data_IF_431365760825
#
_entry.id   IF_431365760825
#
_cell.length_a   1.000
_cell.length_b   1.000
_cell.length_c   1.000
_cell.angle_alpha   90.00
_cell.angle_beta   90.00
_cell.angle_gamma   90.00
#
_symmetry.space_group_name_H-M   'P 1'
#
loop_
_entity.id
_entity.type
_entity.pdbx_description
1 polymer ?
#
# COMPACT_ATOMS: atom_id res chain seq x y z
N UNK A 1 23.86 1.88 -47.12
CA UNK A 1 22.05 2.47 -47.27
C UNK A 1 22.02 2.02 -45.60
N UNK A 2 21.82 2.79 -44.72
CA UNK A 2 21.03 2.79 -43.43
C UNK A 2 19.64 2.97 -43.85
N UNK A 3 18.89 1.62 -42.95
CA UNK A 3 17.62 1.90 -43.36
C UNK A 3 16.59 2.37 -42.61
N UNK A 4 15.49 3.54 -42.64
CA UNK A 4 14.56 4.09 -42.33
C UNK A 4 14.42 3.93 -41.06
N UNK A 5 14.84 4.34 -39.83
CA UNK A 5 14.74 4.02 -38.52
C UNK A 5 12.92 4.45 -38.74
N UNK A 6 12.17 3.74 -37.98
CA UNK A 6 10.81 4.50 -38.00
C UNK A 6 10.62 5.55 -37.03
N UNK A 7 9.43 6.26 -37.04
CA UNK A 7 9.59 7.03 -35.72
C UNK A 7 9.24 6.93 -35.01
N UNK A 8 10.15 7.37 -33.75
CA UNK A 8 9.90 6.76 -32.62
C UNK A 8 8.14 6.67 -32.28
N UNK A 9 7.96 5.88 -31.70
CA UNK A 9 6.45 5.56 -31.04
C UNK A 9 5.89 6.52 -29.95
N UNK A 10 5.57 7.86 -30.19
CA UNK A 10 5.21 8.96 -29.56
C UNK A 10 4.16 8.30 -28.54
N UNK A 11 3.30 7.88 -28.79
CA UNK A 11 2.15 7.21 -27.49
C UNK A 11 2.05 6.00 -27.93
N UNK A 12 1.78 5.45 -26.63
CA UNK A 12 1.23 3.92 -26.68
C UNK A 12 -0.01 3.68 -25.86
N UNK A 13 -0.85 3.11 -26.13
CA UNK A 13 -2.25 2.74 -25.59
C UNK A 13 -1.87 1.29 -24.94
N UNK A 14 -2.93 1.50 -23.62
CA UNK A 14 -3.09 -0.19 -22.82
C UNK A 14 -4.91 0.00 -22.15
N UNK A 15 -5.11 -0.80 -22.24
CA UNK A 15 -6.17 -0.95 -21.43
C UNK A 15 -6.11 -2.11 -20.52
N UNK A 16 -7.17 -1.57 -19.44
CA UNK A 16 -7.04 -2.05 -18.26
C UNK A 16 -8.44 -2.29 -17.87
N UNK A 17 -8.25 -3.33 -17.32
CA UNK A 17 -9.38 -3.97 -16.38
C UNK A 17 -9.99 -3.45 -15.36
N UNK A 18 -11.19 -3.26 -14.66
CA UNK A 18 -11.08 -2.66 -13.65
C UNK A 18 -11.65 -3.67 -11.80
N UNK A 19 -12.15 -4.46 -13.14
CA UNK A 19 -11.89 -5.94 -11.75
C UNK A 19 -10.82 -6.18 -11.40
N UNK A 20 -9.41 -5.59 -12.10
CA UNK A 20 -8.30 -6.27 -11.54
C UNK A 20 -7.41 -4.81 -10.87
N UNK A 21 -7.70 -3.55 -11.50
CA UNK A 21 -7.40 -2.35 -11.37
C UNK A 21 -8.28 -1.30 -10.19
N UNK A 22 -8.39 -0.96 -9.27
CA UNK A 22 -8.72 0.40 -8.85
C UNK A 22 -8.89 1.78 -9.77
N UNK A 23 -10.04 2.25 -10.32
CA UNK A 23 -9.55 3.62 -11.12
C UNK A 23 -8.70 4.67 -9.93
N UNK A 24 -8.83 4.87 -9.27
CA UNK A 24 -8.09 5.33 -8.15
C UNK A 24 -6.49 4.91 -8.03
N UNK A 25 -6.63 4.09 -8.25
CA UNK A 25 -4.78 3.68 -8.80
C UNK A 25 -3.94 3.58 -9.94
N UNK A 26 -5.14 3.65 -10.72
CA UNK A 26 -4.91 3.85 -11.94
C UNK A 26 -4.06 5.70 -12.43
N UNK A 27 -5.48 6.12 -11.47
CA UNK A 27 -4.89 7.73 -11.45
C UNK A 27 -4.02 8.43 -10.51
N UNK A 28 -3.18 7.89 -9.15
CA UNK A 28 -2.47 7.40 -8.63
C UNK A 28 -1.08 7.61 -9.32
N UNK A 29 -1.41 6.26 -10.26
CA UNK A 29 0.15 5.83 -11.10
C UNK A 29 0.40 6.84 -12.09
N UNK A 30 -0.67 7.68 -12.94
CA UNK A 30 -0.81 8.35 -13.92
C UNK A 30 -0.13 9.53 -13.24
N UNK A 31 0.05 10.16 -12.01
CA UNK A 31 -0.01 11.08 -11.53
C UNK A 31 1.86 10.94 -10.92
N UNK A 32 2.29 9.85 -10.79
CA UNK A 32 3.84 9.35 -10.40
C UNK A 32 4.52 9.56 -11.59
N UNK A 33 3.92 9.36 -12.68
CA UNK A 33 4.65 9.26 -14.00
C UNK A 33 4.33 10.71 -14.47
N UNK A 34 3.95 11.69 -14.26
CA UNK A 34 3.67 12.93 -14.87
C UNK A 34 4.16 14.40 -15.09
N UNK A 35 5.83 13.94 -14.59
CA UNK A 35 6.82 14.67 -15.07
C UNK A 35 7.45 13.99 -15.92
N UNK A 36 6.78 12.91 -16.14
CA UNK A 36 7.75 11.87 -17.81
C UNK A 36 7.16 11.77 -19.04
N UNK A 37 6.04 12.01 -18.70
CA UNK A 37 4.85 11.60 -19.64
C UNK A 37 3.42 12.15 -19.42
N UNK A 38 2.53 12.06 -20.62
CA UNK A 38 1.05 12.36 -20.27
C UNK A 38 0.29 11.55 -20.65
N UNK A 39 -0.56 11.39 -19.62
CA UNK A 39 -1.58 10.65 -19.59
C UNK A 39 -2.87 10.66 -20.18
N UNK A 40 -3.75 10.36 -20.75
CA UNK A 40 -5.40 10.23 -21.14
C UNK A 40 -5.79 9.12 -21.11
N UNK A 41 -7.15 9.30 -19.88
CA UNK A 41 -7.68 8.19 -19.16
C UNK A 41 -8.58 8.09 -19.55
N UNK A 42 -9.30 6.92 -20.66
CA UNK A 42 -10.83 7.28 -21.38
C UNK A 42 -11.34 5.88 -20.68
N UNK A 43 -12.79 6.44 -20.60
CA UNK A 43 -13.55 5.12 -20.47
C UNK A 43 -13.84 3.88 -22.16
N UNK A 44 -13.44 2.98 -22.04
CA UNK A 44 -13.26 2.25 -22.81
C UNK A 44 -14.43 1.18 -22.44
N UNK A 45 -15.62 1.01 -22.79
CA UNK A 45 -16.73 -0.14 -22.54
C UNK A 45 -17.05 -0.24 -20.68
N UNK A 46 -17.82 -1.02 -20.32
CA UNK A 46 -18.40 -1.10 -19.25
C UNK A 46 -17.37 -0.83 -17.75
N UNK A 47 -16.43 -1.85 -17.88
CA UNK A 47 -15.55 -2.08 -17.15
C UNK A 47 -13.65 -2.12 -17.47
N UNK A 48 -13.88 -1.13 -18.59
CA UNK A 48 -12.13 -0.55 -19.07
C UNK A 48 -12.13 0.05 -18.89
N UNK A 49 -10.62 0.88 -19.28
CA UNK A 49 -10.38 2.18 -19.35
C UNK A 49 -9.10 1.78 -20.44
N UNK A 50 -9.14 3.07 -21.65
CA UNK A 50 -7.89 3.06 -22.15
C UNK A 50 -7.10 3.71 -21.18
N UNK A 51 -5.19 3.94 -21.47
CA UNK A 51 -4.96 5.04 -21.43
C UNK A 51 -4.07 5.06 -22.34
N UNK A 52 -3.95 6.14 -22.81
CA UNK A 52 -2.86 6.64 -23.94
C UNK A 52 -1.45 7.06 -22.54
N UNK A 53 -0.48 6.93 -23.20
CA UNK A 53 0.59 7.18 -22.37
C UNK A 53 1.50 7.55 -24.02
N UNK A 54 1.99 9.38 -23.56
CA UNK A 54 3.03 9.89 -24.39
C UNK A 54 3.71 10.34 -23.87
N UNK A 55 4.86 10.23 -24.46
CA UNK A 55 6.62 10.42 -23.47
C UNK A 55 7.09 12.02 -23.69
N UNK A 56 6.94 12.75 -22.91
CA UNK A 56 7.76 14.01 -22.59
C UNK A 56 9.52 14.09 -23.11
N UNK A 57 9.76 12.58 -23.46
CA UNK A 57 11.10 12.58 -24.04
C UNK A 57 11.21 12.19 -25.39
N UNK A 58 12.34 12.47 -25.99
CA UNK A 58 12.46 12.05 -27.58
C UNK A 58 13.31 10.44 -27.48
N UNK A 59 13.57 9.52 -26.78
CA UNK A 59 13.74 8.33 -26.66
C UNK A 59 13.40 7.75 -27.77
N UNK A 60 13.79 6.78 -28.39
CA UNK A 60 12.71 5.99 -29.09
C UNK A 60 12.24 4.69 -28.29
N UNK A 61 11.49 4.38 -28.59
CA UNK A 61 10.47 3.14 -27.43
C UNK A 61 10.52 4.10 -25.60
N UNK A 62 10.71 5.03 -25.52
CA UNK A 62 10.15 5.67 -24.07
C UNK A 62 8.77 5.81 -24.44
N UNK A 63 8.06 5.53 -24.56
CA UNK A 63 6.48 5.76 -24.33
C UNK A 63 6.02 4.51 -23.78
N UNK A 64 6.58 3.40 -24.54
CA UNK A 64 6.42 2.19 -24.00
C UNK A 64 7.25 1.81 -22.76
N UNK A 65 8.48 2.02 -22.75
CA UNK A 65 9.17 1.86 -21.36
C UNK A 65 7.89 2.60 -20.46
N UNK A 66 7.70 3.87 -20.34
CA UNK A 66 6.99 4.30 -19.41
C UNK A 66 5.61 3.70 -19.11
N UNK A 67 4.77 3.36 -20.29
CA UNK A 67 3.74 2.63 -20.30
C UNK A 67 3.89 0.98 -19.50
N UNK A 68 4.91 0.49 -19.05
CA UNK A 68 4.98 -0.64 -19.03
C UNK A 68 5.33 0.17 -17.19
N UNK A 69 5.97 1.01 -17.19
CA UNK A 69 6.47 1.03 -15.84
C UNK A 69 5.12 2.06 -15.13
N UNK A 70 4.00 2.56 -15.75
CA UNK A 70 3.17 2.81 -15.55
C UNK A 70 2.25 1.68 -14.73
N UNK A 71 1.95 0.72 -15.87
CA UNK A 71 1.43 -0.83 -15.24
C UNK A 71 1.87 -1.60 -14.09
N UNK A 72 3.31 -1.38 -13.84
CA UNK A 72 3.53 -1.75 -12.53
C UNK A 72 3.31 -0.79 -11.26
N UNK A 73 3.14 0.02 -11.79
CA UNK A 73 2.74 1.37 -10.73
C UNK A 73 1.76 1.22 -10.05
N UNK A 74 0.45 0.94 -11.48
CA UNK A 74 -1.43 1.33 -11.20
C UNK A 74 -1.48 0.00 -10.28
N UNK A 75 -0.51 -1.70 -10.56
CA UNK A 75 -0.53 -2.54 -9.50
C UNK A 75 -0.08 -2.49 -8.49
N UNK A 76 0.69 -1.91 -8.05
CA UNK A 76 1.38 -1.62 -6.76
C UNK A 76 0.38 -0.79 -6.06
N UNK A 77 -0.38 0.74 -6.64
CA UNK A 77 -0.97 1.39 -5.80
C UNK A 77 -2.47 1.15 -5.15
N UNK A 78 -2.82 -0.15 -6.22
CA UNK A 78 -4.04 -0.74 -6.08
C UNK A 78 -4.09 -2.04 -4.77
N UNK A 79 -2.59 -3.05 -5.12
CA UNK A 79 -2.62 -3.18 -3.92
C UNK A 79 -2.18 -3.12 -2.15
N UNK A 80 -1.59 -1.86 -2.83
CA UNK A 80 -1.25 -0.71 -1.41
C UNK A 80 -3.19 -0.21 -0.94
N UNK A 81 -3.91 0.34 -1.91
CA UNK A 81 -5.43 0.69 -1.75
C UNK A 81 -5.83 -0.83 -1.07
N UNK A 82 -6.01 -2.06 -1.34
CA UNK A 82 -6.68 -3.37 -0.95
C UNK A 82 -5.97 -3.37 0.53
N UNK A 83 -4.75 -3.64 0.74
CA UNK A 83 -4.24 -3.39 1.50
C UNK A 83 -4.42 -2.17 2.59
N UNK A 84 -4.44 -0.84 2.79
CA UNK A 84 -5.19 -0.43 3.21
C UNK A 84 -6.18 -0.05 3.85
N UNK A 85 -7.33 -0.76 3.11
CA UNK A 85 -8.74 -0.98 2.91
C UNK A 85 -9.11 -2.58 4.07
N UNK A 86 -8.40 -3.24 4.02
CA UNK A 86 -8.29 -4.47 4.40
C UNK A 86 -7.80 -3.92 5.95
N UNK A 87 -7.27 -3.34 5.95
CA UNK A 87 -6.39 -3.21 7.64
C UNK A 87 -6.97 -1.75 7.91
N UNK A 88 -8.20 -1.02 7.72
CA UNK A 88 -8.51 -0.28 7.90
C UNK A 88 -9.05 0.25 9.74
N UNK A 89 -9.44 -1.42 10.00
CA UNK A 89 -10.09 -1.27 11.92
C UNK A 89 -8.62 -1.38 12.32
N UNK A 90 -7.66 -1.75 11.76
CA UNK A 90 -6.33 -2.20 12.68
C UNK A 90 -5.69 -0.62 12.61
N UNK A 91 -5.73 0.19 11.53
CA UNK A 91 -5.22 1.46 11.65
C UNK A 91 -6.04 2.50 12.37
N UNK A 92 -6.98 2.01 12.55
CA UNK A 92 -8.30 3.15 13.95
C UNK A 92 -7.90 2.77 14.92
N UNK A 93 -7.46 1.46 15.50
CA UNK A 93 -7.81 0.86 16.73
C UNK A 93 -6.13 1.37 17.12
N UNK A 94 -5.00 1.33 16.00
CA UNK A 94 -3.72 2.14 16.46
C UNK A 94 -3.66 3.47 16.71
N UNK A 95 -4.30 4.35 15.60
CA UNK A 95 -4.57 5.81 16.10
C UNK A 95 -5.29 5.93 17.12
N UNK A 96 -6.83 5.59 18.00
CA UNK A 96 -7.06 5.78 18.42
C UNK A 96 -6.32 5.43 19.81
N UNK A 97 -5.25 4.22 19.87
CA UNK A 97 -4.62 4.17 21.14
C UNK A 97 -3.49 5.21 21.07
N UNK A 98 -2.98 5.45 20.00
CA UNK A 98 -2.23 6.48 20.43
C UNK A 98 -2.56 7.90 20.46
N UNK A 99 -3.42 8.38 20.63
CA UNK A 99 -4.38 9.31 20.84
C UNK A 99 -4.96 9.29 22.03
N UNK A 100 -4.89 8.43 22.72
CA UNK A 100 -5.38 7.82 23.76
C UNK A 100 -4.22 7.99 24.56
N UNK A 101 -3.14 7.35 24.24
CA UNK A 101 -1.78 7.73 25.42
C UNK A 101 -1.00 9.45 24.88
N UNK A 102 -1.34 9.96 24.00
CA UNK A 102 -0.72 11.45 23.42
C UNK A 102 -1.91 12.45 24.70
N UNK A 103 -2.87 11.93 24.77
CA UNK A 103 -3.72 12.75 25.56
C UNK A 103 -3.83 12.64 27.12
N UNK A 104 -2.72 12.01 27.29
CA UNK A 104 -2.33 11.69 28.92
C UNK A 104 -4.03 10.36 29.08
N UNK A 105 -4.46 9.83 28.85
CA UNK A 105 -5.52 9.06 29.63
C UNK A 105 -4.84 8.00 30.24
N UNK A 106 -4.79 8.00 31.50
CA UNK A 106 -4.30 7.02 32.04
C UNK A 106 -4.74 5.64 32.07
N UNK A 107 -4.44 4.20 31.82
CA UNK A 107 -5.28 3.30 31.46
C UNK A 107 -6.28 3.05 32.95
N UNK A 108 -8.11 3.00 32.51
CA UNK A 108 -8.69 3.20 33.52
C UNK A 108 -8.48 2.03 34.30
N UNK A 109 -8.36 2.48 35.55
CA UNK A 109 -7.89 1.34 37.04
C UNK A 109 -9.00 0.58 36.51
N UNK A 110 -7.82 -1.15 36.18
CA UNK A 110 -9.08 -2.21 36.08
C UNK A 110 -9.61 -2.15 37.58
N UNK A 111 -10.84 -2.98 37.56
CA UNK A 111 -11.95 -3.02 38.35
C UNK A 111 -10.84 -3.88 39.40
N UNK A 112 -11.74 -4.07 40.90
CA UNK A 112 -11.02 -4.64 41.97
C UNK A 112 -10.94 -5.56 41.47
N UNK A 113 -11.77 -7.02 40.65
CA UNK A 113 -12.14 -8.17 39.90
C UNK A 113 -10.95 -8.32 39.22
N UNK A 114 -10.62 -7.53 38.38
CA UNK A 114 -9.95 -7.32 37.16
C UNK A 114 -8.48 -7.71 37.26
N UNK A 115 -7.62 -6.41 38.46
CA UNK A 115 -6.81 -6.70 39.02
C UNK A 115 -6.20 -8.10 40.07
N UNK A 116 -7.20 -8.39 40.31
CA UNK A 116 -7.00 -9.49 41.33
C UNK A 116 -6.95 -10.83 40.20
N UNK A 117 -7.85 -11.18 39.72
CA UNK A 117 -7.63 -12.30 37.88
C UNK A 117 -5.96 -11.95 37.58
N UNK A 118 -5.65 -10.87 37.10
CA UNK A 118 -4.47 -10.61 36.76
C UNK A 118 -3.78 -10.87 37.57
N UNK A 119 -3.12 -10.75 39.03
CA UNK A 119 -2.41 -10.86 39.85
C UNK A 119 -2.71 -12.66 40.16
N UNK A 120 -3.57 -12.99 40.20
CA UNK A 120 -3.59 -14.64 39.96
C UNK A 120 -3.20 -15.37 38.75
N UNK A 121 -3.01 -14.70 37.67
CA UNK A 121 -2.48 -15.32 36.33
C UNK A 121 -1.11 -14.88 36.20
N UNK A 122 -0.36 -14.12 37.00
CA UNK A 122 0.70 -13.54 36.51
C UNK A 122 1.36 -14.34 38.21
N UNK A 123 0.79 -14.79 39.26
CA UNK A 123 1.42 -15.88 39.85
C UNK A 123 1.25 -17.11 39.70
N UNK A 124 0.03 -17.57 38.87
CA UNK A 124 0.14 -18.68 38.38
C UNK A 124 1.45 -19.46 37.22
N UNK A 125 1.38 -18.32 36.47
CA UNK A 125 3.24 -18.09 35.15
C UNK A 125 4.34 -17.93 36.19
N UNK A 126 4.21 -17.01 37.32
CA UNK A 126 5.36 -17.44 37.77
C UNK A 126 5.81 -18.37 38.91
N UNK A 127 4.43 -19.20 39.00
CA UNK A 127 5.09 -20.51 40.25
C UNK A 127 5.48 -21.77 39.31
N UNK A 128 5.28 -21.62 37.42
CA UNK A 128 5.72 -22.56 36.72
C UNK A 128 6.93 -22.74 36.10
N UNK A 129 7.53 -21.41 36.41
CA UNK A 129 8.79 -21.25 36.22
C UNK A 129 10.02 -21.82 37.09
N UNK A 130 11.02 -22.71 36.80
CA UNK A 130 11.71 -23.40 37.32
C UNK A 130 12.93 -22.28 37.77
N UNK A 131 13.04 -22.41 39.06
CA UNK A 131 14.29 -21.31 39.41
C UNK A 131 16.18 -22.16 39.50
N UNK A 132 16.20 -21.33 37.92
CA UNK A 132 17.47 -21.70 38.39
C UNK A 132 18.78 -21.71 39.34
N UNK A 133 18.51 -22.93 40.15
CA UNK A 133 19.44 -23.35 41.01
C UNK A 133 21.29 -22.95 40.87
N UNK A 134 21.41 -21.55 41.69
CA UNK A 134 22.57 -21.13 42.20
C UNK A 134 23.82 -21.61 42.30
N UNK A 135 24.46 -21.45 40.87
CA UNK A 135 25.62 -22.31 40.94
C UNK A 135 26.79 -22.01 42.17
N UNK A 136 26.41 -22.40 43.46
CA UNK A 136 27.24 -22.32 44.14
C UNK A 136 29.16 -22.71 44.00
N UNK A 137 30.16 -22.23 43.55
CA UNK A 137 31.10 -21.94 43.98
C UNK A 137 32.04 -21.48 44.84
#
# INVERSE_FOLDING_TARGET
>A
MTAPKDPPEREVRVVLDLGCYDREAITQAAAVFSPQAEFFIEKEGKETLEVSVSARGDAPGEARRLAGEFLNEALNQDLRLRLARSNQGLLRLLAAQALRSAAGAERPPLDAKAQRRLRLEARRLMAGIPKKRGNRR
#
